data_IF_603624222741
#
_entry.id   IF_603624222741
#
_cell.length_a   1.000
_cell.length_b   1.000
_cell.length_c   1.000
_cell.angle_alpha   90.00
_cell.angle_beta   90.00
_cell.angle_gamma   90.00
#
_symmetry.space_group_name_H-M   'P 1'
#
loop_
_entity.id
_entity.type
_entity.pdbx_description
1 polymer ?
#
# COMPACT_ATOMS: atom_id res chain seq x y z
N UNK A 1 -21.87 -2.14 35.26
CA UNK A 1 -21.46 -0.70 34.84
C UNK A 1 -21.54 -1.04 33.40
N UNK A 2 -21.81 -0.53 32.26
CA UNK A 2 -21.32 -0.07 30.92
C UNK A 2 -19.86 0.04 30.37
N UNK A 3 -19.33 -1.12 30.05
CA UNK A 3 -18.14 -0.98 29.57
C UNK A 3 -17.48 -0.19 28.25
N UNK A 4 -17.46 1.16 28.87
CA UNK A 4 -17.11 1.97 27.80
C UNK A 4 -15.87 1.66 26.86
N UNK A 5 -15.11 0.73 26.83
CA UNK A 5 -13.73 0.51 26.23
C UNK A 5 -14.28 -1.08 26.06
N UNK A 6 -13.18 -1.39 24.45
CA UNK A 6 -13.07 -2.77 24.36
C UNK A 6 -12.08 -2.43 23.25
N UNK A 7 -11.23 -3.88 23.12
CA UNK A 7 -10.13 -4.02 22.50
C UNK A 7 -10.40 -4.73 21.52
N UNK A 8 -9.74 -4.02 20.05
CA UNK A 8 -10.02 -5.24 18.77
C UNK A 8 -8.45 -5.02 18.28
N UNK A 9 -8.88 -6.63 17.53
CA UNK A 9 -8.00 -6.94 16.98
C UNK A 9 -8.31 -7.16 15.54
N UNK A 10 -7.75 -6.98 14.50
CA UNK A 10 -7.97 -6.89 12.94
C UNK A 10 -6.85 -8.13 12.10
N UNK A 11 -7.09 -8.65 11.61
CA UNK A 11 -6.16 -8.94 10.17
C UNK A 11 -6.65 -9.25 9.13
N UNK A 12 -6.57 -8.84 7.84
CA UNK A 12 -6.20 -8.60 6.64
C UNK A 12 -5.48 -8.98 6.00
N UNK A 13 -5.70 -10.00 4.99
CA UNK A 13 -4.55 -10.71 3.75
C UNK A 13 -5.53 -10.35 2.55
N UNK A 14 -4.63 -10.35 1.38
CA UNK A 14 -5.47 -10.62 -0.14
C UNK A 14 -4.03 -10.46 -0.90
N UNK A 15 -3.53 -11.09 -1.86
CA UNK A 15 -2.49 -11.42 -2.91
C UNK A 15 -3.13 -10.87 -4.32
N UNK A 16 -2.87 -10.67 -5.00
CA UNK A 16 -3.17 -10.42 -6.56
C UNK A 16 -2.02 -10.76 -7.13
N UNK A 17 -2.04 -10.71 -8.32
CA UNK A 17 -1.05 -11.11 -9.19
C UNK A 17 -1.40 -11.19 -10.64
N UNK A 18 -0.84 -10.13 -11.37
CA UNK A 18 -1.38 -9.74 -13.01
C UNK A 18 0.14 -9.75 -13.83
N UNK A 19 0.18 -10.40 -15.19
CA UNK A 19 1.09 -10.17 -16.31
C UNK A 19 0.09 -9.94 -17.77
N UNK A 20 0.66 -8.25 -17.81
CA UNK A 20 0.02 -7.90 -18.47
C UNK A 20 1.10 -7.42 -20.16
N UNK A 21 0.80 -7.36 -21.30
CA UNK A 21 1.87 -6.85 -22.39
C UNK A 21 0.77 -5.67 -22.95
N UNK A 22 1.96 -4.48 -23.20
CA UNK A 22 1.93 -3.51 -23.26
C UNK A 22 2.76 -2.95 -24.58
N UNK A 23 2.90 -2.84 -25.64
CA UNK A 23 3.48 -2.10 -26.40
C UNK A 23 4.64 -3.18 -26.87
N UNK A 24 4.83 -3.80 -26.71
CA UNK A 24 5.87 -5.06 -26.86
C UNK A 24 6.55 -5.23 -25.12
N UNK A 25 6.22 -4.65 -24.33
CA UNK A 25 6.82 -4.80 -22.68
C UNK A 25 5.55 -5.56 -21.74
N UNK A 26 6.18 -6.56 -21.24
CA UNK A 26 5.80 -7.26 -20.39
C UNK A 26 5.70 -6.68 -18.86
N UNK A 27 4.73 -6.70 -18.23
CA UNK A 27 4.06 -6.00 -16.97
C UNK A 27 3.87 -7.17 -15.99
N UNK A 28 4.43 -7.54 -15.10
CA UNK A 28 4.53 -8.56 -14.04
C UNK A 28 3.69 -7.41 -12.90
N UNK A 29 2.63 -7.34 -12.61
CA UNK A 29 2.13 -6.71 -11.17
C UNK A 29 2.23 -7.39 -9.94
N UNK A 30 2.68 -7.62 -8.72
CA UNK A 30 2.43 -8.31 -7.78
C UNK A 30 2.47 -7.96 -6.51
N UNK A 31 0.57 -7.45 -5.98
CA UNK A 31 0.10 -7.04 -4.68
C UNK A 31 -0.26 -7.87 -4.02
N UNK A 32 1.05 -7.44 -2.69
CA UNK A 32 0.53 -8.34 -1.55
C UNK A 32 -0.22 -7.01 -0.63
N UNK A 33 -1.37 -7.36 0.09
CA UNK A 33 -1.51 -6.94 1.38
C UNK A 33 -2.06 -7.77 2.29
N UNK A 34 -1.04 -7.36 3.68
CA UNK A 34 -1.08 -7.95 4.50
C UNK A 34 -1.07 -6.77 5.80
N UNK A 35 -2.05 -6.90 6.76
CA UNK A 35 -2.53 -5.96 7.77
C UNK A 35 -2.65 -6.52 8.92
N UNK A 36 -2.20 -5.98 10.26
CA UNK A 36 -2.56 -6.51 11.35
C UNK A 36 -2.96 -5.17 12.53
N UNK A 37 -4.26 -5.57 12.94
CA UNK A 37 -4.17 -3.67 13.79
C UNK A 37 -5.11 -4.03 15.16
N UNK A 38 -4.20 -3.32 16.17
CA UNK A 38 -4.54 -3.88 17.41
C UNK A 38 -4.99 -2.12 17.26
N UNK A 39 -6.30 -2.11 18.18
CA UNK A 39 -7.35 -0.60 18.30
C UNK A 39 -8.13 -1.16 19.89
N UNK A 40 -8.15 0.26 19.83
CA UNK A 40 -8.99 0.47 21.61
C UNK A 40 -10.12 1.39 20.90
N UNK A 41 -11.52 0.68 21.08
CA UNK A 41 -12.99 1.60 21.00
C UNK A 41 -13.29 2.08 22.44
N UNK A 42 -13.37 2.94 22.28
CA UNK A 42 -14.40 4.20 23.24
C UNK A 42 -15.69 4.64 22.78
N UNK A 43 -16.31 3.92 23.83
CA UNK A 43 -17.97 4.72 23.75
C UNK A 43 -18.14 5.24 24.55
N UNK A 44 -18.38 6.49 24.18
CA UNK A 44 -18.57 8.14 24.83
C UNK A 44 -20.15 7.66 25.36
N UNK A 45 -20.57 7.47 24.56
CA UNK A 45 -22.34 7.24 24.52
C UNK A 45 -23.11 5.65 24.51
N UNK A 46 -24.18 5.97 24.94
CA UNK A 46 -24.93 3.98 25.00
C UNK A 46 -25.25 3.90 23.47
N UNK A 47 -25.73 4.68 22.32
CA UNK A 47 -26.51 4.70 21.41
C UNK A 47 -25.04 3.45 19.89
N UNK A 48 -24.13 3.37 20.40
CA UNK A 48 -22.92 2.46 19.64
C UNK A 48 -22.07 3.36 18.73
N UNK A 49 -22.06 4.39 18.93
CA UNK A 49 -20.77 5.55 18.27
C UNK A 49 -20.14 5.51 19.12
N UNK A 50 -18.83 4.81 18.43
CA UNK A 50 -17.11 4.80 18.96
C UNK A 50 -16.37 6.02 18.48
N UNK A 51 -15.16 5.71 19.45
CA UNK A 51 -14.02 6.20 19.00
C UNK A 51 -12.57 5.58 19.01
N UNK A 52 -12.63 5.10 17.81
CA UNK A 52 -11.04 3.87 17.37
C UNK A 52 -9.97 4.96 17.56
N UNK A 53 -8.71 4.21 18.39
CA UNK A 53 -7.25 4.31 18.52
C UNK A 53 -6.67 3.59 18.22
N UNK A 54 -5.29 3.56 17.74
CA UNK A 54 -4.55 2.14 18.02
C UNK A 54 -3.47 2.66 16.50
N UNK A 55 -3.13 1.34 16.28
CA UNK A 55 -1.95 1.18 15.34
C UNK A 55 -2.22 0.05 14.27
N UNK A 56 -1.70 -0.04 13.17
CA UNK A 56 -1.73 -1.43 12.17
C UNK A 56 -0.29 -1.52 12.41
N UNK A 57 -0.07 -2.72 12.10
CA UNK A 57 1.11 -3.35 11.17
C UNK A 57 0.89 -3.26 9.80
N UNK A 58 1.50 -2.70 8.45
CA UNK A 58 1.65 -2.86 7.50
C UNK A 58 2.30 -3.37 6.51
N UNK A 59 2.07 -4.72 5.83
CA UNK A 59 2.93 -5.36 5.31
C UNK A 59 2.38 -5.56 4.32
N UNK A 60 1.86 -4.14 3.24
CA UNK A 60 1.58 -4.04 2.18
C UNK A 60 2.72 -4.20 1.25
N UNK A 61 3.09 -5.00 0.45
CA UNK A 61 3.82 -4.73 -1.20
C UNK A 61 3.53 -4.60 -2.13
N UNK A 62 3.85 -3.64 -3.15
CA UNK A 62 3.77 -3.20 -4.67
C UNK A 62 4.84 -3.88 -5.13
N UNK A 63 5.00 -4.82 -6.17
CA UNK A 63 5.76 -5.19 -6.97
C UNK A 63 5.51 -4.95 -8.24
N UNK A 64 6.48 -4.37 -9.01
CA UNK A 64 6.43 -4.44 -10.90
C UNK A 64 7.76 -4.65 -11.14
N UNK A 65 7.30 -5.62 -12.21
CA UNK A 65 8.45 -6.25 -12.99
C UNK A 65 8.04 -5.84 -14.50
N UNK A 66 8.82 -4.71 -15.55
CA UNK A 66 8.74 -4.47 -16.83
C UNK A 66 10.20 -4.85 -17.48
N UNK A 67 9.38 -6.36 -18.21
CA UNK A 67 10.61 -6.63 -19.04
C UNK A 67 10.17 -6.61 -20.77
N UNK A 68 10.98 -5.90 -21.59
CA UNK A 68 11.07 -5.30 -22.80
C UNK A 68 11.05 -6.62 -23.86
N UNK A 69 9.92 -6.86 -24.33
CA UNK A 69 10.28 -7.92 -25.28
C UNK A 69 9.99 -6.73 -26.90
N UNK A 70 10.66 -5.83 -26.72
CA UNK A 70 10.45 -4.86 -28.07
C UNK A 70 10.31 -3.14 -27.57
N UNK A 71 10.64 -2.45 -28.30
CA UNK A 71 9.56 -1.21 -27.60
C UNK A 71 11.03 -0.04 -26.65
N UNK A 72 10.37 0.53 -26.24
CA UNK A 72 11.13 1.21 -25.28
C UNK A 72 10.72 1.88 -24.22
N UNK A 73 11.19 2.12 -23.41
CA UNK A 73 10.82 2.99 -21.63
C UNK A 73 10.99 4.40 -21.94
N UNK A 74 9.91 5.05 -21.26
CA UNK A 74 10.46 6.34 -20.83
C UNK A 74 10.40 6.77 -19.15
N UNK A 75 12.03 7.10 -19.34
CA UNK A 75 12.03 7.22 -17.65
C UNK A 75 12.83 8.89 -17.70
N UNK A 76 12.12 9.38 -16.77
CA UNK A 76 12.72 11.17 -16.58
C UNK A 76 12.28 11.67 -17.84
N UNK A 77 11.56 11.23 -18.91
CA UNK A 77 10.94 11.97 -20.17
C UNK A 77 12.14 11.53 -21.05
N UNK A 78 13.14 10.79 -20.94
CA UNK A 78 14.32 10.20 -21.74
C UNK A 78 13.97 8.53 -21.85
N UNK A 79 14.05 8.15 -23.65
CA UNK A 79 13.25 7.11 -24.07
C UNK A 79 13.96 6.13 -24.40
N UNK A 80 14.72 5.24 -23.50
CA UNK A 80 15.70 4.29 -23.58
C UNK A 80 14.96 3.12 -24.43
N UNK A 81 15.91 2.29 -25.54
CA UNK A 81 15.50 1.25 -26.01
C UNK A 81 15.51 0.12 -25.11
N UNK A 82 14.57 -1.21 -25.31
CA UNK A 82 15.26 -2.09 -24.71
C UNK A 82 16.87 -2.96 -24.73
N UNK A 83 17.58 -2.57 -25.74
CA UNK A 83 18.45 -2.44 -26.11
C UNK A 83 19.78 -2.26 -24.74
N UNK A 84 19.48 -0.85 -24.14
CA UNK A 84 19.87 0.21 -23.11
C UNK A 84 19.19 -0.76 -22.20
N UNK A 85 17.72 -0.57 -21.69
CA UNK A 85 17.47 -1.46 -20.46
C UNK A 85 16.75 -2.64 -20.83
N UNK A 86 17.83 -3.88 -19.94
CA UNK A 86 17.23 -5.34 -20.05
C UNK A 86 15.73 -5.75 -19.05
N UNK A 87 15.80 -4.96 -18.07
CA UNK A 87 14.63 -5.13 -17.45
C UNK A 87 14.70 -3.39 -16.11
N UNK A 88 13.46 -3.33 -15.80
CA UNK A 88 13.01 -2.43 -14.71
C UNK A 88 11.96 -3.00 -13.63
N UNK A 89 12.85 -3.30 -12.55
CA UNK A 89 12.00 -3.84 -11.30
C UNK A 89 11.75 -2.42 -10.38
N UNK A 90 10.93 -2.23 -10.00
CA UNK A 90 10.17 -1.35 -9.16
C UNK A 90 9.33 -2.27 -7.93
N UNK A 91 10.14 -1.65 -6.98
CA UNK A 91 9.15 -1.97 -5.30
C UNK A 91 8.88 -0.81 -4.83
N UNK A 92 7.69 -0.79 -3.96
CA UNK A 92 6.69 -0.02 -3.13
C UNK A 92 5.81 -0.66 -1.87
N UNK A 93 7.06 -0.19 -0.78
CA UNK A 93 6.62 -0.15 0.56
C UNK A 93 6.22 0.62 1.31
N UNK A 94 5.56 0.85 2.14
CA UNK A 94 5.35 2.17 2.98
C UNK A 94 5.67 1.13 4.65
N UNK A 95 5.35 2.65 5.76
CA UNK A 95 6.04 1.91 6.96
C UNK A 95 5.22 1.03 7.65
N UNK A 96 6.00 0.39 8.42
CA UNK A 96 5.30 -0.98 8.83
C UNK A 96 4.35 -0.62 10.00
N UNK A 97 4.57 0.55 10.43
CA UNK A 97 3.45 0.70 11.87
C UNK A 97 3.12 1.88 11.40
N UNK A 98 2.11 1.43 11.21
CA UNK A 98 0.81 2.69 10.59
C UNK A 98 -0.35 3.35 12.03
N UNK A 99 0.27 4.46 12.79
CA UNK A 99 -1.05 4.89 13.48
C UNK A 99 -2.38 5.06 13.00
N UNK A 100 -3.68 4.66 13.73
CA UNK A 100 -4.60 4.39 13.59
C UNK A 100 -5.85 6.02 14.46
N UNK A 101 -6.39 6.77 13.70
CA UNK A 101 -7.66 7.52 14.51
C UNK A 101 -9.00 7.17 13.58
N UNK A 102 -10.16 7.06 14.19
CA UNK A 102 -11.39 6.97 13.84
C UNK A 102 -12.48 6.96 14.24
N UNK A 103 -13.90 6.64 13.46
CA UNK A 103 -14.72 7.03 14.91
C UNK A 103 -15.71 5.40 13.72
N UNK A 104 -16.82 4.96 14.57
CA UNK A 104 -17.71 4.00 14.16
C UNK A 104 -18.82 4.25 14.70
N UNK A 105 -19.93 3.47 14.17
CA UNK A 105 -21.17 3.11 14.85
C UNK A 105 -21.39 1.48 14.78
N UNK A 106 -22.03 0.82 15.52
CA UNK A 106 -22.05 -0.92 15.95
C UNK A 106 -21.40 -0.92 17.40
N UNK A 107 -22.81 -1.20 17.97
CA UNK A 107 -22.21 -1.50 19.26
C UNK A 107 -22.71 -3.30 19.50
N UNK A 108 -21.41 -3.78 19.46
CA UNK A 108 -22.05 -5.45 19.17
C UNK A 108 -22.13 -6.62 20.63
N UNK A 109 -21.63 -5.76 21.85
CA UNK A 109 -21.74 -6.32 23.24
C UNK A 109 -23.12 -6.19 24.25
N UNK A 110 -24.36 -5.60 23.22
CA UNK A 110 -26.10 -5.26 23.62
C UNK A 110 -26.23 -5.97 23.29
N UNK A 111 -26.33 -6.99 22.28
CA UNK A 111 -27.47 -7.81 22.03
C UNK A 111 -27.16 -8.83 21.50
N UNK A 112 -27.43 -9.93 21.62
CA UNK A 112 -26.35 -11.40 21.09
C UNK A 112 -27.50 -11.52 19.60
N UNK A 113 -26.79 -12.05 18.94
CA UNK A 113 -26.85 -11.87 17.59
C UNK A 113 -26.55 -11.59 16.22
N UNK A 114 -26.60 -11.29 15.44
CA UNK A 114 -26.20 -10.24 14.36
C UNK A 114 -26.12 -8.88 15.01
N UNK A 115 -25.16 -8.50 14.13
CA UNK A 115 -25.30 -6.57 14.06
C UNK A 115 -24.26 -6.33 12.95
N UNK A 116 -24.20 -5.19 12.64
CA UNK A 116 -23.33 -4.43 11.55
C UNK A 116 -22.54 -3.41 11.98
N UNK A 117 -21.54 -2.91 11.74
CA UNK A 117 -20.59 -1.90 11.85
C UNK A 117 -20.32 -1.40 10.68
N UNK A 118 -20.03 0.22 11.06
CA UNK A 118 -19.70 1.13 10.14
C UNK A 118 -18.21 1.88 10.73
N UNK A 119 -17.12 1.49 10.13
CA UNK A 119 -15.77 2.69 10.73
C UNK A 119 -16.03 3.65 9.62
N UNK A 120 -15.48 4.56 10.09
CA UNK A 120 -14.46 5.69 9.09
C UNK A 120 -13.16 6.41 9.66
N UNK A 121 -11.96 6.13 9.51
CA UNK A 121 -10.89 6.25 10.08
C UNK A 121 -9.47 7.13 8.93
N UNK A 122 -8.51 7.56 9.64
CA UNK A 122 -7.64 7.67 8.78
C UNK A 122 -6.27 7.16 9.69
N UNK A 123 -5.74 6.64 8.53
CA UNK A 123 -4.11 6.00 8.88
C UNK A 123 -3.01 6.27 8.77
N UNK A 124 -2.48 6.67 9.24
CA UNK A 124 -0.88 7.25 8.83
C UNK A 124 -0.05 6.00 8.32
N UNK A 125 0.46 6.01 7.51
CA UNK A 125 1.25 5.19 6.87
C UNK A 125 2.37 5.49 6.47
N UNK A 126 2.63 6.82 6.69
CA UNK A 126 4.12 6.89 6.63
C UNK A 126 4.76 7.33 4.90
N UNK A 127 6.08 7.44 5.09
CA UNK A 127 6.55 7.77 3.43
C UNK A 127 6.31 6.63 2.58
N UNK A 128 6.50 6.40 1.51
CA UNK A 128 6.41 5.61 0.76
C UNK A 128 7.95 5.28 0.30
N UNK A 129 8.26 4.05 0.20
CA UNK A 129 9.71 3.36 -0.20
C UNK A 129 9.57 3.26 -1.15
N UNK A 130 10.10 3.75 -2.26
CA UNK A 130 10.31 3.58 -4.24
C UNK A 130 11.67 3.10 -3.86
N UNK A 131 12.17 1.76 -4.54
CA UNK A 131 13.13 1.23 -4.75
C UNK A 131 13.19 1.07 -6.27
N UNK A 132 13.68 1.69 -7.44
CA UNK A 132 13.49 1.29 -9.08
C UNK A 132 15.11 0.75 -9.08
N UNK A 133 15.09 -0.44 -9.59
CA UNK A 133 16.27 -1.20 -10.42
C UNK A 133 16.83 -1.67 -11.82
N UNK A 134 17.26 -0.82 -12.15
CA UNK A 134 17.36 -0.89 -13.72
C UNK A 134 18.29 -2.05 -13.68
N UNK A 135 18.02 -3.21 -14.90
CA UNK A 135 18.83 -4.20 -15.16
C UNK A 135 19.68 -3.49 -17.07
N UNK A 136 20.68 -2.76 -16.79
CA UNK A 136 21.18 -2.41 -18.24
C UNK A 136 21.55 -3.54 -19.29
N UNK A 137 21.15 -3.10 -19.87
CA UNK A 137 21.09 -4.04 -21.58
C UNK A 137 22.36 -4.58 -22.27
N UNK A 138 22.86 -6.05 -22.10
CA UNK A 138 24.72 -5.75 -22.36
C UNK A 138 24.98 -5.74 -23.17
N UNK A 139 24.66 -4.52 -23.98
CA UNK A 139 25.09 -3.44 -25.17
C UNK A 139 25.89 -2.36 -24.91
N UNK A 140 25.26 -2.12 -23.62
CA UNK A 140 25.40 -0.65 -23.21
C UNK A 140 26.66 -0.45 -21.99
N UNK A 141 27.62 0.81 -22.50
CA UNK A 141 29.00 0.38 -22.03
C UNK A 141 28.19 0.88 -20.54
N UNK A 142 29.91 0.84 -19.54
CA UNK A 142 29.33 1.21 -18.39
C UNK A 142 29.37 2.79 -17.93
N UNK A 143 29.19 3.44 -18.63
CA UNK A 143 29.36 4.92 -18.44
C UNK A 143 27.94 5.16 -18.74
N UNK A 144 27.24 5.00 -19.51
CA UNK A 144 25.58 4.91 -20.07
C UNK A 144 25.12 4.20 -19.20
N UNK A 145 25.70 3.09 -18.87
CA UNK A 145 24.73 2.63 -17.80
C UNK A 145 24.76 3.04 -16.74
N UNK A 146 25.60 3.80 -16.30
CA UNK A 146 25.75 4.69 -14.64
C UNK A 146 24.75 5.84 -14.93
N UNK A 147 24.73 6.32 -16.45
CA UNK A 147 23.62 7.15 -16.83
C UNK A 147 21.74 7.72 -16.55
N UNK A 148 22.02 5.92 -17.06
CA UNK A 148 20.30 6.02 -17.07
C UNK A 148 20.20 5.15 -15.27
N UNK A 149 21.24 4.57 -14.45
CA UNK A 149 21.03 4.15 -12.87
C UNK A 149 20.85 5.90 -12.55
N UNK A 150 21.36 6.93 -12.90
CA UNK A 150 21.17 8.42 -12.20
C UNK A 150 19.81 8.63 -12.52
N UNK A 151 19.43 8.61 -14.17
CA UNK A 151 18.10 8.67 -14.78
C UNK A 151 17.12 8.28 -13.35
N UNK A 152 16.79 6.75 -13.57
CA UNK A 152 15.83 5.97 -12.50
C UNK A 152 15.97 6.46 -10.84
N UNK A 153 17.29 6.74 -10.81
CA UNK A 153 17.25 7.33 -9.45
C UNK A 153 16.75 8.85 -9.36
N UNK A 154 16.61 9.69 -10.33
CA UNK A 154 15.86 10.68 -10.39
C UNK A 154 13.91 10.57 -10.33
N UNK A 155 13.78 9.72 -11.55
CA UNK A 155 12.63 9.52 -11.23
C UNK A 155 11.91 8.68 -10.55
N UNK A 156 12.89 7.82 -9.79
CA UNK A 156 12.87 7.34 -8.12
C UNK A 156 12.25 8.59 -7.28
N UNK A 157 13.43 9.61 -7.06
CA UNK A 157 12.70 10.04 -6.16
C UNK A 157 11.73 11.33 -6.78
N UNK A 158 11.47 11.70 -7.81
CA UNK A 158 10.26 12.27 -8.09
C UNK A 158 9.13 11.63 -7.74
N UNK A 159 8.77 9.91 -7.59
CA UNK A 159 7.84 9.24 -7.40
C UNK A 159 7.73 9.30 -5.95
N UNK A 160 9.10 9.25 -5.29
CA UNK A 160 8.45 9.50 -3.82
C UNK A 160 8.08 10.80 -3.12
N UNK A 161 8.49 11.82 -3.93
CA UNK A 161 7.90 13.42 -2.99
C UNK A 161 6.72 13.06 -3.71
N UNK A 162 5.86 12.61 -4.75
CA UNK A 162 4.44 12.60 -5.51
C UNK A 162 4.39 11.90 -4.37
N UNK A 163 4.16 10.32 -3.97
CA UNK A 163 3.93 9.69 -3.30
C UNK A 163 3.76 10.32 -1.55
N UNK A 164 4.52 11.08 -1.31
CA UNK A 164 4.87 11.74 0.28
C UNK A 164 3.10 12.58 0.77
N UNK A 165 2.74 13.13 -0.64
CA UNK A 165 1.21 13.54 -0.49
C UNK A 165 0.11 12.48 0.62
N UNK A 166 0.69 11.47 0.23
CA UNK A 166 -0.03 9.74 0.34
C UNK A 166 -0.08 9.43 1.90
N UNK A 167 1.03 10.44 2.60
CA UNK A 167 1.39 9.84 3.77
C UNK A 167 -0.39 9.27 4.80
N UNK A 168 -1.22 9.51 4.43
CA UNK A 168 -2.26 9.65 5.02
C UNK A 168 -3.45 8.80 4.26
N UNK A 169 -3.77 7.82 4.55
CA UNK A 169 -4.28 7.08 3.80
C UNK A 169 -6.14 6.83 4.79
N UNK A 170 -7.22 7.45 4.07
CA UNK A 170 -8.45 7.51 4.54
C UNK A 170 -9.16 5.63 4.44
N UNK A 171 -9.48 5.21 5.94
CA UNK A 171 -10.40 3.88 5.81
C UNK A 171 -11.62 4.09 5.87
N UNK A 172 -12.55 3.43 5.22
CA UNK A 172 -13.30 3.15 5.21
C UNK A 172 -14.37 1.65 5.25
N UNK A 173 -14.65 1.40 6.27
CA UNK A 173 -15.07 -0.13 6.79
C UNK A 173 -16.60 -0.22 6.54
N UNK A 174 -16.91 -1.23 6.28
CA UNK A 174 -18.44 -1.88 6.80
C UNK A 174 -18.48 -2.85 7.17
N UNK A 175 -19.42 -3.81 7.99
CA UNK A 175 -19.54 -5.47 7.87
C UNK A 175 -20.63 -5.49 9.18
N UNK A 176 -20.24 -7.15 9.17
CA UNK A 176 -21.02 -7.84 10.21
C UNK A 176 -20.82 -8.28 11.02
N UNK A 177 -21.44 -7.93 12.03
CA UNK A 177 -20.89 -9.00 13.81
C UNK A 177 -21.51 -10.14 14.05
N UNK A 178 -21.24 -10.76 15.23
CA UNK A 178 -22.42 -12.62 15.78
C UNK A 178 -21.30 -11.77 16.98
N UNK A 179 -22.54 -11.85 18.04
CA UNK A 179 -22.62 -11.81 19.64
C UNK A 179 -23.03 -13.47 19.81
N UNK A 180 -22.00 -13.88 20.86
CA UNK A 180 -22.73 -15.11 21.53
C UNK A 180 -23.22 -14.98 22.47
#
# INVERSE_FOLDING_TARGET
MTEKLNVRFNINGATYSDTQCESNIEYDYDLTLATAGLLLDYFPMDNGFRISAGAYYNGNEFELTAQPQGGSYNINGITYGTAQIGSLAGLIEFDELAPYIGIGWGNTTKTKGWGFYADAGIMYQGEAQVTLTPTCGTAVTAAACTTIQHDVEVERLDLVNELSDYKIYPVVSVGVTYTF
#
